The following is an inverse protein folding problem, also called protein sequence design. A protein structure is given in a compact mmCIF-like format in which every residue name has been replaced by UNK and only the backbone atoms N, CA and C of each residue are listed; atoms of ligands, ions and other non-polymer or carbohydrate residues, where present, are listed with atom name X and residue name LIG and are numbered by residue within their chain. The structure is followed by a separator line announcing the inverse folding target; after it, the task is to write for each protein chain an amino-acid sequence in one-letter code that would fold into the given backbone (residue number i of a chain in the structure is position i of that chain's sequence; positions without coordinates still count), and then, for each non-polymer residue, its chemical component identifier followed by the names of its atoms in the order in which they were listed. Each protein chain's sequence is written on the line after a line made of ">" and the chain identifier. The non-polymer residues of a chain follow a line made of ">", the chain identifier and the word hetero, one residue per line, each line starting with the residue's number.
data_IF_569842237512
#
_entry.id   IF_569842237512
#
_cell.length_a   1.000
_cell.length_b   1.000
_cell.length_c   1.000
_cell.angle_alpha   90.00
_cell.angle_beta   90.00
_cell.angle_gamma   90.00
#
_symmetry.space_group_name_H-M   'P 1'
#
loop_
_entity.id
_entity.type
_entity.pdbx_description
1 polymer ?
#
# COMPACT_ATOMS: atom_id res chain seq x y z
N UNK A 1 13.45 24.31 12.88
CA UNK A 1 12.40 23.61 11.96
C UNK A 1 13.46 22.27 11.71
N UNK A 2 12.42 21.35 11.82
CA UNK A 2 12.94 19.93 11.10
C UNK A 2 12.64 20.47 9.08
N UNK A 3 13.71 19.95 8.47
CA UNK A 3 13.54 20.32 7.03
C UNK A 3 12.53 19.08 7.06
N UNK A 4 11.47 19.12 5.75
CA UNK A 4 11.41 18.46 5.20
C UNK A 4 11.48 17.44 4.65
N UNK A 5 11.73 16.33 4.46
CA UNK A 5 13.15 14.74 3.62
C UNK A 5 12.25 15.56 2.28
N UNK A 6 13.33 15.24 1.28
CA UNK A 6 13.46 15.13 0.14
C UNK A 6 12.67 14.34 -0.86
N UNK A 7 12.45 13.20 -0.23
CA UNK A 7 11.56 12.65 -0.73
C UNK A 7 10.53 12.66 -0.42
N UNK A 8 10.01 13.61 0.28
CA UNK A 8 8.66 14.16 0.45
C UNK A 8 8.05 15.25 -0.72
N UNK A 9 9.05 15.88 -0.95
CA UNK A 9 9.06 17.13 -2.05
C UNK A 9 8.93 16.59 -3.57
N UNK A 10 9.68 15.48 -3.63
CA UNK A 10 9.37 14.69 -5.14
C UNK A 10 8.81 13.26 -5.27
N UNK A 11 7.28 13.65 -4.34
CA UNK A 11 6.39 12.14 -4.37
C UNK A 11 6.15 12.20 -5.86
N UNK A 12 5.67 11.09 -6.34
CA UNK A 12 5.09 11.01 -7.45
C UNK A 12 3.50 11.99 -7.54
N UNK A 13 2.65 12.42 -8.53
CA UNK A 13 1.61 12.62 -8.88
C UNK A 13 0.31 11.83 -8.04
N UNK A 14 1.04 10.55 -8.67
CA UNK A 14 -0.14 9.07 -8.59
C UNK A 14 -0.08 9.15 -6.89
N UNK A 15 0.95 9.23 -6.30
CA UNK A 15 1.20 9.48 -4.77
C UNK A 15 0.02 10.28 -4.22
N UNK A 16 0.37 11.53 -4.39
CA UNK A 16 0.14 13.01 -3.98
C UNK A 16 -1.72 12.90 -4.26
N UNK A 17 -2.38 12.08 -4.78
CA UNK A 17 -3.86 12.26 -5.52
C UNK A 17 -4.47 11.28 -4.50
N UNK A 18 -3.39 9.83 -4.33
CA UNK A 18 -4.19 8.84 -3.72
C UNK A 18 -3.80 9.26 -2.09
N UNK A 19 -3.19 9.77 -1.62
CA UNK A 19 -3.09 10.16 -0.39
C UNK A 19 -4.38 11.33 0.41
N UNK A 20 -4.57 12.34 -1.15
CA UNK A 20 -5.58 13.15 -0.87
C UNK A 20 -7.26 12.42 -0.78
N UNK A 21 -7.19 11.63 -1.84
CA UNK A 21 -8.22 10.50 -1.55
C UNK A 21 -8.69 9.89 -0.14
N UNK A 22 -7.11 9.25 0.22
CA UNK A 22 -7.03 8.50 1.62
C UNK A 22 -7.64 9.80 2.81
N UNK A 23 -7.27 10.99 2.81
CA UNK A 23 -7.18 11.82 3.45
C UNK A 23 -9.04 12.57 3.62
N UNK A 24 -9.38 12.18 2.29
CA UNK A 24 -11.00 12.76 2.17
C UNK A 24 -11.60 11.82 2.35
N UNK A 25 -11.79 10.80 2.39
CA UNK A 25 -12.54 9.84 3.05
C UNK A 25 -12.22 8.95 4.30
N UNK A 26 -11.49 9.57 4.97
CA UNK A 26 -11.13 9.57 6.16
C UNK A 26 -11.96 10.65 6.94
N UNK A 27 -12.04 11.68 6.31
CA UNK A 27 -13.41 13.35 6.71
C UNK A 27 -14.59 13.01 6.40
N UNK A 28 -14.72 11.98 5.55
CA UNK A 28 -16.02 11.29 4.95
C UNK A 28 -16.74 10.58 6.20
N UNK A 29 -15.78 9.53 6.47
CA UNK A 29 -15.66 8.87 7.78
C UNK A 29 -16.36 9.17 9.14
N UNK A 30 -15.60 10.05 8.88
CA UNK A 30 -15.95 11.20 10.34
C UNK A 30 -17.13 11.94 10.44
N UNK A 31 -17.54 12.75 9.64
CA UNK A 31 -18.35 13.22 9.40
C UNK A 31 -19.84 12.52 9.59
N UNK A 32 -19.90 11.28 8.55
CA UNK A 32 -20.89 10.43 8.82
C UNK A 32 -21.32 9.96 10.35
N UNK A 33 -20.29 9.57 10.97
CA UNK A 33 -20.34 9.42 12.39
C UNK A 33 -20.70 10.55 13.44
N UNK A 34 -20.93 11.75 12.92
CA UNK A 34 -21.51 12.82 13.25
C UNK A 34 -20.58 13.48 14.65
N UNK A 35 -18.89 13.14 14.57
CA UNK A 35 -17.98 13.33 15.12
C UNK A 35 -17.18 14.82 14.62
N UNK A 36 -16.77 15.58 15.62
CA UNK A 36 -15.87 17.04 15.33
C UNK A 36 -14.82 16.31 15.09
N UNK A 37 -13.81 17.24 14.34
CA UNK A 37 -12.36 17.04 14.51
C UNK A 37 -11.67 17.17 15.94
N UNK A 38 -12.16 18.24 16.00
CA UNK A 38 -11.95 18.02 18.23
C UNK A 38 -12.09 16.82 18.84
N UNK A 39 -13.27 15.97 18.93
CA UNK A 39 -13.69 14.97 19.32
C UNK A 39 -12.60 13.63 18.64
N UNK A 40 -12.15 13.67 17.45
CA UNK A 40 -11.73 12.71 16.52
C UNK A 40 -10.05 12.84 17.12
N UNK A 41 -9.29 14.10 16.98
CA UNK A 41 -8.62 14.35 17.69
C UNK A 41 -7.70 13.94 18.74
N UNK A 42 -8.68 13.90 19.87
CA UNK A 42 -8.94 13.57 21.04
C UNK A 42 -8.60 12.25 21.23
N UNK A 43 -9.59 11.31 20.50
CA UNK A 43 -9.36 9.59 20.60
C UNK A 43 -7.92 9.47 19.76
N UNK A 44 -7.72 9.70 18.74
CA UNK A 44 -6.33 9.89 18.00
C UNK A 44 -5.04 9.89 19.11
N UNK A 45 -5.42 10.54 19.61
CA UNK A 45 -3.73 11.41 20.70
C UNK A 45 -3.52 12.46 20.08
N UNK A 46 -3.80 12.81 18.86
CA UNK A 46 -2.94 13.68 17.92
C UNK A 46 -3.91 15.16 18.36
N UNK A 47 -3.07 16.57 17.75
CA UNK A 47 -3.55 17.73 17.91
C UNK A 47 -4.60 17.64 16.68
N UNK A 48 -5.26 18.66 16.97
CA UNK A 48 -5.91 19.12 16.01
C UNK A 48 -5.49 19.51 14.46
N UNK A 49 -4.60 20.31 14.79
CA UNK A 49 -3.37 20.61 13.31
C UNK A 49 -3.44 19.47 12.87
N UNK A 50 -2.64 18.32 13.59
CA UNK A 50 -2.61 17.61 13.03
C UNK A 50 -3.71 16.19 11.83
N UNK A 51 -4.46 16.12 12.72
CA UNK A 51 -5.86 15.85 11.94
C UNK A 51 -6.53 16.52 10.84
N UNK A 52 -6.15 17.51 10.83
CA UNK A 52 -6.48 18.53 9.79
C UNK A 52 -5.89 17.92 8.73
N UNK A 53 -4.27 18.12 9.11
CA UNK A 53 -3.33 17.54 7.88
C UNK A 53 -3.70 16.44 7.07
N UNK A 54 -3.84 15.44 8.14
CA UNK A 54 -4.44 13.86 7.65
C UNK A 54 -5.59 14.27 6.85
N UNK A 55 -6.52 14.49 7.02
CA UNK A 55 -7.31 14.84 6.68
C UNK A 55 -7.56 15.49 4.87
N UNK A 56 -6.36 16.44 4.80
CA UNK A 56 -5.82 16.97 3.64
C UNK A 56 -4.80 15.73 3.27
N UNK A 57 -4.72 14.67 3.62
CA UNK A 57 -3.80 13.89 3.07
C UNK A 57 -2.24 14.13 2.89
N UNK A 58 -1.87 14.58 4.01
CA UNK A 58 -0.42 15.83 3.71
C UNK A 58 0.47 14.45 3.64
N UNK A 59 1.75 13.62 3.09
CA UNK A 59 2.32 13.11 3.18
C UNK A 59 3.11 13.00 4.51
N UNK A 60 3.53 14.61 4.55
CA UNK A 60 4.21 14.34 6.43
C UNK A 60 3.49 14.37 7.65
N UNK A 61 2.12 13.64 7.72
CA UNK A 61 1.39 12.56 9.06
C UNK A 61 2.02 11.56 8.64
N UNK A 62 2.33 11.19 10.09
CA UNK A 62 3.24 9.39 9.81
C UNK A 62 1.72 8.77 9.71
N UNK A 63 2.46 7.35 8.48
CA UNK A 63 2.13 6.30 8.45
C UNK A 63 1.26 5.56 9.84
N UNK A 64 1.39 5.53 11.05
CA UNK A 64 0.72 5.95 12.32
C UNK A 64 -0.54 6.48 12.18
N UNK A 65 -0.55 7.36 12.25
CA UNK A 65 -1.61 8.14 12.75
C UNK A 65 -2.93 7.89 11.53
N UNK A 66 -2.47 7.57 10.31
CA UNK A 66 -3.35 7.42 9.02
C UNK A 66 -3.72 5.82 9.65
N UNK A 67 -3.15 5.18 10.08
CA UNK A 67 -3.37 3.68 10.50
C UNK A 67 -4.43 4.17 11.91
N UNK A 68 -3.87 4.89 12.84
CA UNK A 68 -5.07 5.01 13.85
C UNK A 68 -6.15 5.31 13.12
N UNK A 69 -6.75 6.26 12.60
CA UNK A 69 -7.74 6.90 12.27
C UNK A 69 -8.45 5.57 11.18
N UNK A 70 -7.90 4.62 10.51
CA UNK A 70 -8.20 3.57 9.72
C UNK A 70 -8.86 2.83 11.26
N UNK A 71 -8.15 2.43 11.95
CA UNK A 71 -8.96 1.90 13.15
C UNK A 71 -9.95 2.08 13.80
N UNK A 72 -10.32 3.21 14.24
CA UNK A 72 -11.04 4.02 14.60
C UNK A 72 -12.39 3.91 13.65
N UNK A 73 -12.57 3.76 12.23
CA UNK A 73 -13.59 3.24 11.81
C UNK A 73 -13.88 1.82 11.04
N UNK A 74 -12.80 1.30 11.78
CA UNK A 74 -12.97 -0.53 11.86
C UNK A 74 -12.46 -1.31 10.57
N UNK A 75 -11.82 -0.03 9.96
CA UNK A 75 -10.61 -0.56 8.66
C UNK A 75 -9.26 -0.98 8.96
N UNK A 76 -9.05 -1.12 9.89
CA UNK A 76 -7.01 -1.33 10.63
C UNK A 76 -6.63 -2.01 9.66
N UNK A 77 -7.87 -3.57 9.16
CA UNK A 77 -7.01 -4.35 8.93
C UNK A 77 -6.19 -4.59 7.51
N UNK A 78 -7.09 -3.60 6.90
CA UNK A 78 -6.62 -3.54 5.35
C UNK A 78 -5.48 -3.28 4.83
N UNK A 79 -5.02 -2.72 6.05
CA UNK A 79 -3.26 -2.05 6.31
C UNK A 79 -2.84 -2.94 5.45
N UNK A 80 -2.75 -4.33 6.24
CA UNK A 80 -1.51 -5.51 5.28
C UNK A 80 -1.95 -5.65 3.96
N UNK A 81 -3.69 -5.93 3.67
CA UNK A 81 -3.83 -5.69 2.25
C UNK A 81 -3.01 -5.19 1.18
N UNK A 82 -2.90 -3.92 1.72
CA UNK A 82 -2.32 -3.12 0.56
C UNK A 82 -1.15 -3.55 -0.03
N UNK A 83 -0.23 -4.48 0.59
CA UNK A 83 0.75 -5.18 -0.72
C UNK A 83 0.43 -6.56 -0.72
N UNK A 84 -0.59 -7.08 -0.29
CA UNK A 84 -1.17 -8.66 0.04
C UNK A 84 -0.58 -8.97 -1.45
N UNK A 85 0.33 -9.98 -1.63
CA UNK A 85 1.48 -10.81 -2.92
C UNK A 85 0.01 -11.36 -4.20
N UNK A 86 -1.00 -11.26 -3.60
CA UNK A 86 -2.19 -11.80 -4.41
C UNK A 86 -2.64 -11.11 -5.04
N UNK A 87 -2.41 -9.61 -4.77
CA UNK A 87 -2.87 -8.31 -5.81
C UNK A 87 -1.56 -8.09 -6.54
N UNK A 88 -0.64 -8.50 -6.04
CA UNK A 88 0.52 -8.07 -6.89
C UNK A 88 1.22 -8.26 -8.56
N UNK A 89 -0.30 -7.98 -9.30
CA UNK A 89 -0.29 -8.26 -10.53
C UNK A 89 1.24 -8.30 -11.45
N UNK A 90 2.12 -7.35 -11.06
CA UNK A 90 3.25 -7.05 -11.78
C UNK A 90 4.54 -8.01 -11.56
N UNK A 91 4.43 -8.56 -10.57
CA UNK A 91 5.05 -10.01 -9.72
C UNK A 91 4.91 -10.97 -10.63
N UNK A 92 3.80 -11.24 -10.58
CA UNK A 92 2.74 -12.28 -11.54
C UNK A 92 3.25 -12.73 -12.41
N UNK A 93 2.95 -11.27 -13.21
CA UNK A 93 3.51 -11.04 -14.67
C UNK A 93 4.54 -11.72 -14.96
N UNK A 94 5.63 -10.82 -14.40
CA UNK A 94 7.29 -10.98 -14.34
C UNK A 94 7.60 -12.06 -13.71
N UNK A 95 6.76 -13.16 -13.32
CA UNK A 95 7.02 -14.61 -12.92
C UNK A 95 6.54 -15.10 -14.37
N UNK A 96 5.25 -15.45 -14.54
CA UNK A 96 4.88 -15.70 -16.13
C UNK A 96 6.10 -15.68 -17.22
N UNK A 97 6.10 -14.25 -17.27
CA UNK A 97 7.28 -13.84 -18.41
C UNK A 97 8.81 -15.01 -17.93
N UNK A 98 8.77 -14.76 -17.03
CA UNK A 98 10.50 -15.44 -16.71
C UNK A 98 10.44 -17.53 -16.93
N UNK A 99 9.38 -17.65 -16.56
CA UNK A 99 8.87 -18.85 -17.05
C UNK A 99 8.73 -19.21 -18.41
N UNK A 100 8.12 -18.44 -19.20
CA UNK A 100 7.82 -18.52 -20.87
C UNK A 100 9.63 -18.52 -21.14
N UNK A 101 10.33 -17.68 -20.98
CA UNK A 101 11.78 -17.12 -21.11
C UNK A 101 12.46 -18.78 -20.80
N UNK A 102 12.30 -19.34 -19.79
CA UNK A 102 13.07 -20.77 -19.43
C UNK A 102 12.90 -22.05 -20.46
N UNK A 103 11.31 -21.94 -20.37
CA UNK A 103 10.72 -22.87 -21.86
C UNK A 103 11.23 -22.57 -22.88
N UNK A 104 11.44 -21.93 -23.67
CA UNK A 104 11.99 -21.33 -24.51
C UNK A 104 13.04 -21.16 -25.07
N UNK A 105 14.33 -21.17 -24.13
CA UNK A 105 15.38 -21.29 -24.01
C UNK A 105 15.40 -22.98 -24.05
N UNK A 106 14.81 -24.04 -23.24
CA UNK A 106 15.03 -25.64 -23.26
C UNK A 106 15.21 -26.16 -24.87
N UNK A 107 15.90 -26.71 -25.37
CA UNK A 107 16.00 -27.74 -26.35
C UNK A 107 14.86 -28.52 -26.07
N UNK A 108 13.88 -29.61 -26.89
CA UNK A 108 13.24 -30.71 -26.99
C UNK A 108 14.73 -31.97 -26.05
N UNK A 109 16.06 -32.14 -26.53
CA UNK A 109 16.74 -33.04 -26.08
C UNK A 109 17.47 -32.72 -25.04
N UNK A 110 17.53 -31.47 -24.25
CA UNK A 110 17.62 -31.17 -22.95
C UNK A 110 16.67 -31.59 -21.64
N UNK A 111 15.21 -31.59 -22.58
CA UNK A 111 14.04 -31.84 -22.06
C UNK A 111 13.98 -33.31 -21.53
N UNK A 112 13.94 -34.22 -22.88
CA UNK A 112 14.61 -35.75 -22.51
C UNK A 112 15.17 -36.16 -21.68
N UNK A 113 16.51 -35.50 -21.40
CA UNK A 113 17.51 -35.49 -21.08
C UNK A 113 17.04 -35.92 -19.18
N UNK A 114 16.30 -34.79 -18.99
CA UNK A 114 16.11 -34.16 -17.54
C UNK A 114 14.96 -35.75 -17.05
N UNK A 115 13.77 -35.81 -17.89
CA UNK A 115 12.81 -36.61 -17.82
C UNK A 115 13.41 -38.01 -17.75
N UNK A 116 14.22 -38.73 -18.77
CA UNK A 116 15.31 -39.93 -18.36
C UNK A 116 15.57 -39.78 -17.35
N UNK A 117 16.38 -38.94 -16.44
CA UNK A 117 16.96 -38.73 -15.20
C UNK A 117 16.33 -38.99 -14.43
N UNK A 118 15.07 -38.31 -14.13
CA UNK A 118 14.18 -38.83 -13.38
C UNK A 118 13.33 -40.11 -13.15
N UNK A 119 13.22 -40.35 -14.63
CA UNK A 119 12.53 -42.03 -15.05
C UNK A 119 13.86 -43.40 -13.95
N UNK A 120 14.84 -43.10 -14.11
CA UNK A 120 15.97 -43.84 -13.44
C UNK A 120 16.06 -43.78 -11.87
N UNK A 121 15.04 -42.52 -11.24
CA UNK A 121 15.08 -42.65 -9.84
C UNK A 121 14.01 -43.23 -9.43
#
# INVERSE_FOLDING_TARGET
>A
MPKTPGALSTLPPAVVTALRGLGENLAIARVRRKESQRVWAKRMGVSVPTLIRMEQGDAGVSMGIYATALWLIGRGQTLPELADPKHDHAALELDVRAAVKRRAVRSPASVEARLGRKALK
#
